data_IF_292549487857
#
_entry.id   IF_292549487857
#
_cell.length_a   1.000
_cell.length_b   1.000
_cell.length_c   1.000
_cell.angle_alpha   90.00
_cell.angle_beta   90.00
_cell.angle_gamma   90.00
#
_symmetry.space_group_name_H-M   'P 1'
#
loop_
_entity.id
_entity.type
_entity.pdbx_description
1 polymer ?
#
# COMPACT_ATOMS: atom_id res chain seq x y z
N UNK A 1 17.99 -96.44 27.88
CA UNK A 1 17.31 -95.32 26.78
C UNK A 1 16.18 -94.66 27.29
N UNK A 2 15.88 -93.06 26.75
CA UNK A 2 15.27 -92.37 27.11
C UNK A 2 13.97 -92.42 27.24
N UNK A 3 13.36 -92.02 28.56
CA UNK A 3 12.28 -91.96 28.85
C UNK A 3 11.41 -90.78 28.61
N UNK A 4 10.81 -90.29 27.84
CA UNK A 4 9.83 -89.72 27.05
C UNK A 4 8.33 -89.12 27.85
N UNK A 5 8.78 -88.41 28.50
CA UNK A 5 7.28 -87.83 29.19
C UNK A 5 6.82 -86.59 27.85
N UNK A 6 5.13 -87.14 27.89
CA UNK A 6 4.24 -86.46 27.20
C UNK A 6 3.76 -85.45 28.19
N UNK A 7 3.79 -83.95 27.94
CA UNK A 7 3.45 -82.85 28.72
C UNK A 7 2.02 -83.19 28.19
N UNK A 8 0.57 -82.91 28.57
CA UNK A 8 -0.43 -82.40 28.02
C UNK A 8 -0.70 -81.31 28.72
N UNK A 9 -0.64 -80.25 27.88
CA UNK A 9 -1.27 -78.86 28.10
C UNK A 9 -2.82 -78.93 27.94
N UNK A 10 -2.82 -78.46 28.91
CA UNK A 10 -4.74 -77.95 29.09
C UNK A 10 -4.79 -77.04 27.87
N UNK A 11 -5.85 -76.68 27.35
CA UNK A 11 -6.14 -76.41 26.11
C UNK A 11 -6.26 -74.88 26.74
N UNK A 12 -7.48 -74.94 27.70
CA UNK A 12 -8.35 -74.11 28.73
C UNK A 12 -7.37 -72.89 28.91
N UNK A 13 -6.56 -73.22 29.65
CA UNK A 13 -5.97 -71.90 30.44
C UNK A 13 -4.89 -70.98 29.67
N UNK A 14 -4.47 -71.42 28.06
CA UNK A 14 -3.75 -71.10 27.24
C UNK A 14 -5.17 -70.36 26.38
N UNK A 15 -5.97 -70.61 26.51
CA UNK A 15 -7.22 -69.91 25.67
C UNK A 15 -7.59 -68.83 26.65
N UNK A 16 -7.84 -68.96 27.93
CA UNK A 16 -8.02 -67.77 29.10
C UNK A 16 -6.84 -66.56 28.62
N UNK A 17 -5.20 -67.35 28.85
CA UNK A 17 -3.92 -66.37 28.55
C UNK A 17 -4.42 -65.10 27.60
N UNK A 18 -4.96 -66.08 26.08
CA UNK A 18 -4.63 -65.59 25.51
C UNK A 18 -6.22 -63.99 25.19
N UNK A 19 -7.27 -64.05 26.00
CA UNK A 19 -8.67 -63.43 25.91
C UNK A 19 -8.06 -62.69 26.65
N UNK A 20 -7.14 -62.71 27.76
CA UNK A 20 -6.20 -61.75 28.70
C UNK A 20 -5.42 -60.45 27.58
N UNK A 21 -5.00 -61.26 27.14
CA UNK A 21 -3.58 -60.67 26.51
C UNK A 21 -4.31 -59.81 25.38
N UNK A 22 -5.54 -59.94 24.47
CA UNK A 22 -6.31 -59.71 23.54
C UNK A 22 -7.21 -58.17 24.33
N UNK A 23 -7.60 -58.45 25.51
CA UNK A 23 -8.36 -57.44 26.26
C UNK A 23 -7.49 -56.22 26.78
N UNK A 24 -5.88 -56.69 27.46
CA UNK A 24 -5.23 -55.56 27.36
C UNK A 24 -4.55 -55.05 26.12
N UNK A 25 -4.78 -55.55 25.15
CA UNK A 25 -4.13 -54.74 23.81
C UNK A 25 -5.14 -53.84 23.51
N UNK A 26 -6.84 -54.34 23.23
CA UNK A 26 -7.75 -53.88 23.18
C UNK A 26 -8.03 -52.63 24.25
N UNK A 27 -7.16 -52.59 25.57
CA UNK A 27 -7.94 -51.38 26.38
C UNK A 27 -6.77 -50.57 25.99
N UNK A 28 -5.57 -50.81 25.84
CA UNK A 28 -4.56 -50.25 25.63
C UNK A 28 -4.46 -49.03 24.05
N UNK A 29 -5.33 -50.21 22.95
CA UNK A 29 -5.73 -49.14 21.56
C UNK A 29 -6.86 -47.62 22.78
N UNK A 30 -7.71 -48.43 23.28
CA UNK A 30 -8.55 -47.36 24.09
C UNK A 30 -8.30 -46.30 24.10
N UNK A 31 -7.26 -46.45 25.24
CA UNK A 31 -6.32 -45.59 25.93
C UNK A 31 -5.99 -44.67 25.82
N UNK A 32 -5.05 -45.22 24.12
CA UNK A 32 -4.10 -44.16 23.66
C UNK A 32 -5.06 -43.19 22.52
N UNK A 33 -6.02 -43.94 22.17
CA UNK A 33 -7.01 -42.90 21.18
C UNK A 33 -7.58 -42.36 21.74
N UNK A 34 -8.36 -42.35 22.98
CA UNK A 34 -8.91 -41.29 23.95
C UNK A 34 -7.49 -39.84 23.89
N UNK A 35 -6.57 -40.51 24.42
CA UNK A 35 -5.82 -39.35 25.11
C UNK A 35 -5.60 -38.94 23.40
N UNK A 36 -5.04 -38.89 22.34
CA UNK A 36 -4.76 -38.41 21.34
C UNK A 36 -6.22 -37.62 20.88
N UNK A 37 -6.96 -38.15 21.04
CA UNK A 37 -8.60 -37.08 20.90
C UNK A 37 -8.30 -35.94 22.03
N UNK A 38 -8.04 -36.45 23.41
CA UNK A 38 -7.90 -34.99 24.21
C UNK A 38 -7.15 -34.44 23.99
N UNK A 39 -5.53 -34.31 23.42
CA UNK A 39 -4.55 -33.58 22.73
C UNK A 39 -4.66 -32.95 21.71
N UNK A 40 -5.15 -33.29 20.50
CA UNK A 40 -5.92 -33.01 19.47
C UNK A 40 -6.91 -31.39 20.13
N UNK A 41 -7.84 -31.99 20.63
CA UNK A 41 -9.09 -31.47 21.27
C UNK A 41 -8.60 -30.13 21.79
N UNK A 42 -7.36 -30.47 23.11
CA UNK A 42 -6.76 -28.76 23.12
C UNK A 42 -5.99 -28.00 22.58
N UNK A 43 -5.33 -28.86 21.73
CA UNK A 43 -4.35 -28.01 20.48
C UNK A 43 -5.43 -27.19 19.82
N UNK A 44 -6.38 -27.60 19.47
CA UNK A 44 -7.30 -26.68 18.91
C UNK A 44 -7.66 -25.65 19.25
N UNK A 45 -8.06 -25.62 20.83
CA UNK A 45 -8.30 -24.87 21.68
C UNK A 45 -7.56 -24.23 22.00
N UNK A 46 -5.82 -24.85 22.30
CA UNK A 46 -5.31 -23.06 22.20
C UNK A 46 -5.04 -22.29 20.90
N UNK A 47 -4.95 -23.15 19.91
CA UNK A 47 -4.71 -22.05 18.68
C UNK A 47 -6.58 -21.44 18.18
N UNK A 48 -7.15 -21.90 18.66
CA UNK A 48 -8.49 -21.25 18.44
C UNK A 48 -8.65 -20.10 19.18
N UNK A 49 -8.02 -19.99 20.20
CA UNK A 49 -7.70 -18.93 21.52
C UNK A 49 -6.76 -17.61 21.07
N UNK A 50 -5.75 -18.38 20.25
CA UNK A 50 -4.67 -17.67 19.80
C UNK A 50 -4.95 -17.09 19.25
N UNK A 51 -5.89 -17.43 17.74
CA UNK A 51 -6.25 -16.84 16.82
C UNK A 51 -7.25 -15.74 16.85
N UNK A 52 -7.86 -16.16 17.88
CA UNK A 52 -8.99 -15.16 18.55
C UNK A 52 -8.47 -13.77 18.85
N UNK A 53 -7.48 -13.79 19.50
CA UNK A 53 -6.25 -12.55 20.49
C UNK A 53 -5.69 -11.87 19.13
N UNK A 54 -4.96 -12.94 18.33
CA UNK A 54 -4.63 -12.04 17.21
C UNK A 54 -5.41 -11.16 16.32
N UNK A 55 -6.57 -11.86 16.02
CA UNK A 55 -7.40 -11.18 15.27
C UNK A 55 -7.85 -10.02 15.88
N UNK A 56 -8.21 -9.96 17.15
CA UNK A 56 -8.47 -8.83 18.10
C UNK A 56 -7.31 -7.85 17.96
N UNK A 57 -5.82 -8.32 18.22
CA UNK A 57 -5.09 -7.06 17.81
C UNK A 57 -5.00 -7.06 16.34
N UNK A 58 -5.08 -7.40 15.52
CA UNK A 58 -5.45 -7.06 13.84
C UNK A 58 -6.34 -5.99 14.31
N UNK A 59 -7.69 -5.89 14.35
CA UNK A 59 -9.06 -5.02 14.44
C UNK A 59 -8.74 -3.57 15.36
N UNK A 60 -8.09 -4.20 16.74
CA UNK A 60 -7.19 -2.91 17.24
C UNK A 60 -6.23 -1.77 17.15
N UNK A 61 -5.51 -2.26 15.83
CA UNK A 61 -4.03 -2.23 14.85
C UNK A 61 -4.89 -0.86 13.96
N UNK A 62 -5.66 -1.84 13.19
CA UNK A 62 -6.54 -0.81 12.27
C UNK A 62 -7.31 -0.11 12.73
N UNK A 63 -7.67 0.05 13.63
CA UNK A 63 -8.92 1.16 14.25
C UNK A 63 -8.06 2.26 14.48
N UNK A 64 -6.47 2.29 15.27
CA UNK A 64 -5.69 3.07 15.84
C UNK A 64 -4.97 3.40 14.76
N UNK A 65 -4.42 3.07 13.33
CA UNK A 65 -4.18 3.59 12.22
C UNK A 65 -5.50 4.26 11.42
N UNK A 66 -6.41 3.98 11.58
CA UNK A 66 -7.51 4.37 10.65
C UNK A 66 -7.84 5.99 11.71
N UNK A 67 -7.67 6.12 12.82
CA UNK A 67 -7.58 7.67 13.57
C UNK A 67 -5.85 8.18 13.58
N UNK A 68 -5.28 7.57 12.87
CA UNK A 68 -3.74 8.39 12.45
C UNK A 68 -4.13 8.91 11.06
N UNK A 69 -4.80 8.27 10.18
CA UNK A 69 -5.19 8.50 9.06
C UNK A 69 -5.90 9.89 8.82
N UNK A 70 -7.20 9.86 9.56
CA UNK A 70 -8.09 10.67 9.55
C UNK A 70 -7.22 12.08 10.18
N UNK A 71 -6.30 11.92 11.37
CA UNK A 71 -5.88 13.29 11.91
C UNK A 71 -4.55 13.63 10.58
N UNK A 72 -3.99 12.84 10.36
CA UNK A 72 -3.60 13.23 9.23
C UNK A 72 -3.66 13.99 8.17
N UNK A 73 -4.66 13.88 8.04
CA UNK A 73 -6.10 14.17 6.49
C UNK A 73 -6.58 16.00 7.16
N UNK A 74 -6.95 15.94 8.62
CA UNK A 74 -6.83 17.23 9.12
C UNK A 74 -6.50 18.07 8.73
N UNK A 75 -4.95 17.50 9.51
CA UNK A 75 -3.76 18.18 9.75
C UNK A 75 -3.03 18.77 8.01
N UNK A 76 -3.26 18.25 7.01
CA UNK A 76 -2.78 18.41 5.22
C UNK A 76 -4.50 19.93 4.81
N UNK A 77 -5.76 19.24 5.38
CA UNK A 77 -6.73 20.35 5.18
C UNK A 77 -6.45 21.56 5.48
N UNK A 78 -6.20 21.51 7.12
CA UNK A 78 -5.74 22.86 7.49
C UNK A 78 -4.56 23.38 7.36
N UNK A 79 -3.51 22.58 6.57
CA UNK A 79 -2.46 23.31 5.68
C UNK A 79 -2.70 23.97 4.72
N UNK A 80 -2.96 23.35 4.29
CA UNK A 80 -4.03 23.70 2.46
C UNK A 80 -4.85 25.22 2.68
N UNK A 81 -5.41 24.86 3.88
CA UNK A 81 -6.09 26.71 4.16
C UNK A 81 -5.62 27.56 4.64
N UNK A 82 -3.93 27.52 5.54
CA UNK A 82 -3.23 28.20 5.85
C UNK A 82 -3.07 28.81 4.66
N UNK A 83 -2.25 27.80 3.69
CA UNK A 83 -1.45 28.11 2.13
C UNK A 83 -2.47 28.91 1.56
N UNK A 84 -3.81 28.60 1.46
CA UNK A 84 -4.90 29.21 0.76
C UNK A 84 -4.69 30.99 1.32
N UNK A 85 -4.64 30.79 2.24
CA UNK A 85 -4.90 32.59 3.16
C UNK A 85 -3.43 33.25 2.70
N UNK A 86 -2.61 32.53 2.87
CA UNK A 86 -1.30 33.33 2.54
C UNK A 86 -1.20 33.30 0.68
N UNK A 87 -2.07 33.08 -0.09
CA UNK A 87 -2.55 32.92 -1.35
C UNK A 87 -3.37 34.05 -1.88
N UNK A 88 -4.12 34.65 -0.80
CA UNK A 88 -5.07 35.33 -0.80
C UNK A 88 -4.29 37.30 -0.91
N UNK A 89 -3.51 37.43 -1.71
CA UNK A 89 -3.01 38.40 -2.27
C UNK A 89 -3.85 39.56 -2.85
N UNK A 90 -4.01 40.98 -2.35
CA UNK A 90 -5.08 41.52 -2.61
C UNK A 90 -4.06 42.04 -4.31
N UNK A 91 -4.90 42.20 -5.13
CA UNK A 91 -4.35 42.18 -6.33
C UNK A 91 -3.93 43.40 -6.51
N UNK A 92 -3.87 44.57 -5.75
CA UNK A 92 -3.49 45.53 -6.07
C UNK A 92 -2.23 45.37 -5.22
N UNK A 93 -1.34 45.19 -4.45
CA UNK A 93 -0.39 44.10 -3.71
C UNK A 93 0.30 42.91 -4.81
N UNK A 94 -0.50 42.15 -5.48
CA UNK A 94 0.07 41.72 -6.44
C UNK A 94 0.70 41.89 -8.04
N UNK A 95 0.05 43.46 -8.24
CA UNK A 95 0.42 44.18 -9.38
C UNK A 95 1.46 44.77 -9.13
N UNK A 96 1.74 44.99 -7.63
CA UNK A 96 3.42 46.02 -7.49
C UNK A 96 4.21 45.08 -7.37
N UNK A 97 4.25 43.38 -6.98
CA UNK A 97 5.04 42.98 -6.90
C UNK A 97 5.53 42.16 -8.19
N UNK A 98 4.77 42.07 -9.14
CA UNK A 98 4.25 40.72 -10.28
C UNK A 98 4.95 42.82 -11.56
N UNK A 99 4.98 43.76 -11.28
CA UNK A 99 4.80 45.11 -11.98
C UNK A 99 6.76 45.02 -12.22
N UNK A 100 7.25 44.86 -13.78
CA UNK A 100 9.11 44.68 -13.82
C UNK A 100 9.48 45.79 -12.87
N UNK A 101 10.58 45.05 -12.05
CA UNK A 101 11.27 45.77 -11.64
C UNK A 101 12.48 47.09 -12.56
N UNK A 102 11.66 47.86 -13.09
CA UNK A 102 12.46 49.20 -14.28
C UNK A 102 13.36 48.26 -15.05
N UNK A 103 12.73 48.49 -16.27
CA UNK A 103 13.62 48.68 -17.89
C UNK A 103 15.04 48.29 -18.30
N UNK A 104 15.79 48.20 -16.91
CA UNK A 104 17.33 48.04 -17.26
C UNK A 104 18.11 46.57 -17.07
N UNK A 105 17.24 45.57 -16.38
CA UNK A 105 17.35 44.39 -16.16
C UNK A 105 16.84 43.44 -17.42
N UNK A 106 17.92 42.47 -18.11
CA UNK A 106 17.72 41.82 -19.01
C UNK A 106 16.93 40.39 -19.00
N UNK A 107 16.09 39.99 -18.06
CA UNK A 107 15.16 39.14 -17.37
C UNK A 107 14.01 39.40 -17.11
N UNK A 108 13.53 40.39 -17.53
CA UNK A 108 12.00 40.56 -16.78
C UNK A 108 10.91 39.70 -17.59
N UNK A 109 10.08 39.17 -16.52
CA UNK A 109 8.76 38.69 -17.01
C UNK A 109 8.25 39.38 -18.30
N UNK A 110 7.40 38.62 -19.01
CA UNK A 110 6.52 39.43 -20.11
C UNK A 110 5.37 39.34 -19.93
N UNK A 111 4.68 40.56 -20.23
CA UNK A 111 3.59 40.70 -20.31
C UNK A 111 2.44 38.94 -19.82
N UNK A 112 2.58 38.20 -21.16
CA UNK A 112 1.97 36.98 -20.94
C UNK A 112 2.25 36.54 -19.58
N UNK A 113 3.27 35.71 -19.62
CA UNK A 113 4.02 34.88 -18.11
C UNK A 113 3.39 35.82 -16.86
N UNK A 114 3.12 37.49 -16.54
CA UNK A 114 2.35 38.28 -15.93
C UNK A 114 1.29 37.63 -15.57
N UNK A 115 0.34 37.38 -16.82
CA UNK A 115 -0.91 37.60 -17.11
C UNK A 115 -0.94 36.12 -16.30
N UNK A 116 -0.52 34.65 -16.93
CA UNK A 116 -0.28 33.38 -16.76
C UNK A 116 -0.43 33.10 -14.93
N UNK A 117 0.71 34.00 -14.62
CA UNK A 117 1.23 33.81 -12.85
C UNK A 117 -0.14 34.23 -12.14
N UNK A 118 -0.97 35.42 -12.75
CA UNK A 118 -1.72 36.14 -12.01
C UNK A 118 -2.75 35.08 -11.93
N UNK A 119 -3.27 34.22 -13.24
CA UNK A 119 -4.59 33.76 -13.41
C UNK A 119 -3.78 32.43 -12.63
N UNK A 120 -2.99 31.79 -12.38
CA UNK A 120 -2.72 31.13 -11.37
C UNK A 120 -2.88 30.76 -9.66
N UNK A 121 -2.23 32.17 -9.73
CA UNK A 121 -2.42 32.65 -8.58
C UNK A 121 -4.04 32.86 -8.03
N UNK A 122 -4.71 33.28 -8.54
CA UNK A 122 -6.32 33.21 -8.34
C UNK A 122 -7.02 31.83 -8.46
N UNK A 123 -6.25 31.10 -9.43
CA UNK A 123 -6.85 29.71 -9.30
C UNK A 123 -6.33 28.90 -8.04
N UNK A 124 -4.68 28.89 -7.48
CA UNK A 124 -4.85 28.53 -6.19
C UNK A 124 -5.90 28.96 -4.80
N UNK A 125 -5.64 30.16 -5.04
CA UNK A 125 -6.50 30.90 -3.90
C UNK A 125 -8.42 30.71 -3.67
N UNK A 126 -8.63 29.94 -5.01
CA UNK A 126 -9.89 29.48 -5.18
C UNK A 126 -10.08 27.59 -5.16
N UNK A 127 -8.60 27.08 -4.90
CA UNK A 127 -8.81 25.89 -5.14
C UNK A 127 -8.88 25.20 -3.36
N UNK A 128 -9.40 23.70 -3.30
CA UNK A 128 -9.18 23.20 -1.92
C UNK A 128 -7.89 23.02 -1.62
N UNK A 129 -7.73 22.95 0.12
CA UNK A 129 -6.53 22.62 0.43
C UNK A 129 -5.38 21.88 -0.18
N UNK A 130 -5.96 20.78 -0.27
CA UNK A 130 -5.37 19.38 -0.78
C UNK A 130 -4.78 19.46 -1.89
N UNK A 131 -5.47 20.72 -2.70
CA UNK A 131 -5.31 20.75 -4.16
C UNK A 131 -3.89 21.83 -4.39
N UNK A 132 -4.14 22.79 -3.32
CA UNK A 132 -3.30 23.57 -3.44
C UNK A 132 -1.35 23.14 -2.76
N UNK A 133 -1.10 21.94 -1.87
CA UNK A 133 -0.60 20.78 -1.45
C UNK A 133 0.06 20.07 -2.55
N UNK A 134 -1.27 19.81 -3.69
CA UNK A 134 -0.79 18.91 -4.35
C UNK A 134 0.33 19.60 -5.96
N UNK A 135 -0.65 20.78 -6.18
CA UNK A 135 0.13 21.74 -6.79
C UNK A 135 1.22 22.52 -6.84
N UNK A 136 1.54 22.61 -5.29
CA UNK A 136 3.29 22.94 -4.84
C UNK A 136 3.73 21.85 -5.28
N UNK A 137 3.26 20.30 -5.22
CA UNK A 137 4.78 19.43 -5.18
C UNK A 137 4.31 18.92 -6.49
N UNK A 138 3.00 18.81 -7.90
CA UNK A 138 3.41 19.00 -9.03
C UNK A 138 3.88 20.22 -9.76
N UNK A 139 4.63 21.20 -9.44
CA UNK A 139 4.87 22.22 -9.90
C UNK A 139 5.94 21.70 -11.31
N UNK A 140 5.33 23.13 -12.33
CA UNK A 140 6.04 22.75 -13.76
C UNK A 140 7.38 22.67 -13.39
N UNK A 141 8.04 23.37 -12.63
CA UNK A 141 9.53 22.67 -12.87
C UNK A 141 10.06 21.83 -12.19
N UNK A 142 9.45 20.90 -11.49
CA UNK A 142 9.75 19.27 -11.42
C UNK A 142 9.33 18.58 -12.21
N UNK A 143 7.50 18.94 -13.02
CA UNK A 143 7.79 18.14 -14.44
C UNK A 143 8.50 18.28 -15.18
N UNK A 144 9.73 19.75 -15.37
CA UNK A 144 10.67 19.80 -16.66
C UNK A 144 11.31 18.89 -16.16
N UNK A 145 11.97 18.35 -14.99
CA UNK A 145 13.18 17.58 -14.75
C UNK A 145 12.38 15.95 -14.61
N UNK A 146 11.48 15.98 -13.93
CA UNK A 146 10.94 14.36 -13.67
C UNK A 146 9.88 13.80 -14.46
N UNK A 147 9.66 12.57 -14.71
CA UNK A 147 8.63 11.95 -15.36
C UNK A 147 7.54 11.92 -13.67
N UNK A 148 6.92 12.15 -13.63
CA UNK A 148 5.69 11.91 -12.27
C UNK A 148 4.39 11.23 -12.68
N UNK A 149 4.57 9.84 -12.29
CA UNK A 149 3.67 8.63 -11.91
C UNK A 149 2.83 9.08 -10.69
N UNK A 150 1.20 9.04 -10.94
CA UNK A 150 0.79 9.10 -9.52
C UNK A 150 -0.40 7.71 -9.46
N UNK A 151 -0.12 7.31 -7.97
CA UNK A 151 -0.83 5.98 -7.61
C UNK A 151 -1.74 5.91 -6.59
N UNK A 152 -2.51 5.97 -6.73
CA UNK A 152 -3.88 5.49 -5.36
C UNK A 152 -4.44 4.10 -5.32
N UNK A 153 -3.92 3.76 -4.10
CA UNK A 153 -4.90 2.65 -3.86
C UNK A 153 -6.01 2.67 -3.26
N UNK A 154 -7.31 2.21 -4.16
CA UNK A 154 -8.75 1.89 -3.94
C UNK A 154 -9.25 1.34 -2.69
N UNK A 155 -9.89 1.46 -2.11
CA UNK A 155 -10.63 0.92 -0.99
C UNK A 155 -11.39 -0.60 -1.34
N UNK A 156 -11.50 -1.04 -2.78
CA UNK A 156 -11.12 -2.74 -2.94
C UNK A 156 -9.71 -3.28 -3.44
N UNK A 157 -8.55 -2.57 -3.28
CA UNK A 157 -7.27 -3.03 -3.22
C UNK A 157 -6.99 -2.76 -4.50
N UNK A 158 -7.53 -1.60 -5.61
CA UNK A 158 -6.99 -2.02 -7.04
C UNK A 158 -5.99 -1.18 -6.71
N UNK A 159 -5.12 -0.67 -8.03
CA UNK A 159 -4.55 0.54 -8.13
C UNK A 159 -4.89 1.50 -9.39
N UNK A 160 -4.97 2.73 -9.09
CA UNK A 160 -5.33 3.70 -9.73
C UNK A 160 -4.37 4.37 -10.01
N UNK A 161 -3.56 4.55 -11.49
CA UNK A 161 -2.08 4.92 -11.77
C UNK A 161 -2.94 5.90 -13.26
N UNK A 162 -1.74 7.22 -13.08
CA UNK A 162 -1.76 8.33 -13.80
C UNK A 162 -0.32 8.28 -14.81
N UNK A 163 -0.15 8.19 -15.43
CA UNK A 163 1.27 7.71 -16.08
C UNK A 163 1.74 8.92 -17.14
N UNK A 164 2.41 9.51 -17.49
CA UNK A 164 2.79 10.32 -18.47
C UNK A 164 2.93 11.76 -18.78
N UNK A 165 2.59 12.51 -19.53
CA UNK A 165 2.77 13.89 -19.96
C UNK A 165 1.11 13.80 -20.45
N UNK A 166 0.36 12.86 -21.03
CA UNK A 166 -1.03 12.98 -21.65
C UNK A 166 -1.77 12.51 -19.77
N UNK A 167 -0.96 12.18 -18.82
CA UNK A 167 -1.36 11.62 -17.95
C UNK A 167 -2.82 10.57 -18.06
N UNK A 168 -2.75 9.70 -18.90
CA UNK A 168 -3.23 8.05 -18.96
C UNK A 168 -3.81 7.39 -17.57
N UNK A 169 -4.71 7.20 -17.75
CA UNK A 169 -5.78 6.33 -16.40
C UNK A 169 -5.39 4.82 -16.54
N UNK A 170 -4.86 4.17 -15.65
CA UNK A 170 -4.65 2.73 -15.73
C UNK A 170 -5.31 2.61 -14.16
N UNK A 171 -6.29 1.53 -13.96
CA UNK A 171 -6.85 0.80 -13.57
C UNK A 171 -6.36 -0.65 -13.16
N UNK A 172 -5.72 -0.88 -12.43
CA UNK A 172 -5.08 -2.55 -12.24
C UNK A 172 -6.55 -3.61 -11.47
N UNK A 173 -5.67 -4.77 -11.47
CA UNK A 173 -6.37 -5.66 -10.13
C UNK A 173 -6.11 -5.27 -9.13
N UNK A 174 -7.09 -6.18 -7.97
CA UNK A 174 -6.57 -6.27 -6.73
C UNK A 174 -4.88 -6.31 -6.11
N UNK A 175 -4.27 -5.97 -5.25
CA UNK A 175 -3.25 -6.03 -4.95
C UNK A 175 -3.09 -6.44 -3.73
N UNK A 176 -2.43 -8.32 -3.83
CA UNK A 176 -2.75 -8.69 -2.53
C UNK A 176 -1.86 -8.94 -1.77
N UNK A 177 -0.49 -8.50 -2.49
CA UNK A 177 1.06 -8.65 -1.74
C UNK A 177 2.10 -7.69 -2.54
N UNK A 178 3.20 -7.18 -1.33
CA UNK A 178 4.19 -6.29 -1.98
C UNK A 178 4.55 -7.12 -3.36
N UNK A 179 4.76 -8.12 -3.81
CA UNK A 179 5.69 -8.45 -4.80
C UNK A 179 4.69 -8.62 -5.90
N UNK A 180 3.45 -8.89 -5.93
CA UNK A 180 2.34 -8.15 -6.97
C UNK A 180 2.18 -6.66 -7.69
N UNK A 181 2.33 -6.05 -6.26
CA UNK A 181 2.56 -4.87 -7.14
C UNK A 181 4.16 -4.20 -7.34
N UNK A 182 5.12 -4.75 -6.93
CA UNK A 182 6.25 -4.49 -7.94
C UNK A 182 6.11 -5.20 -9.17
N UNK A 183 5.64 -6.16 -9.21
CA UNK A 183 5.57 -7.01 -10.67
C UNK A 183 4.11 -6.13 -11.82
N UNK A 184 3.51 -5.49 -11.23
CA UNK A 184 2.11 -4.73 -11.64
C UNK A 184 3.31 -3.51 -11.86
N UNK A 185 4.20 -2.80 -11.01
CA UNK A 185 4.69 -1.57 -11.62
C UNK A 185 5.79 -1.84 -12.73
N UNK A 186 6.77 -2.91 -12.25
CA UNK A 186 7.34 -3.14 -13.70
C UNK A 186 6.87 -3.53 -15.12
N UNK A 187 5.63 -4.13 -14.97
CA UNK A 187 4.82 -4.64 -16.42
C UNK A 187 4.58 -2.96 -16.72
N UNK A 188 4.18 -2.00 -15.95
CA UNK A 188 3.33 -0.60 -16.77
C UNK A 188 4.91 0.13 -16.91
N UNK A 189 6.06 0.27 -16.35
CA UNK A 189 7.21 0.94 -16.88
C UNK A 189 7.29 0.24 -18.28
N UNK A 190 7.36 -1.23 -18.48
CA UNK A 190 7.66 -2.01 -20.10
C UNK A 190 6.71 -1.31 -20.89
N UNK A 191 5.11 -1.13 -20.44
CA UNK A 191 4.25 -0.57 -21.63
C UNK A 191 4.40 0.64 -21.47
N UNK A 192 5.18 1.71 -20.76
CA UNK A 192 5.01 3.06 -20.63
C UNK A 192 6.61 3.68 -20.35
N UNK A 193 7.32 3.09 -21.15
CA UNK A 193 8.87 3.54 -20.95
C UNK A 193 9.01 5.22 -20.12
N UNK A 194 9.85 5.40 -19.00
CA UNK A 194 9.87 6.93 -18.65
C UNK A 194 10.13 7.76 -19.75
N UNK A 195 9.73 8.63 -20.07
CA UNK A 195 10.24 9.85 -21.10
C UNK A 195 11.78 11.00 -20.66
N UNK A 196 11.81 10.60 -19.49
CA UNK A 196 13.14 11.19 -18.59
C UNK A 196 13.74 10.13 -17.67
N UNK A 197 15.19 10.94 -17.41
CA UNK A 197 15.90 9.97 -17.07
C UNK A 197 15.88 10.08 -15.41
N UNK A 198 14.59 10.79 -14.81
CA UNK A 198 14.04 10.09 -12.98
C UNK A 198 12.61 10.73 -13.36
N UNK A 199 12.57 9.38 -12.46
CA UNK A 199 10.61 9.25 -12.41
C UNK A 199 10.60 9.28 -10.87
N UNK A 200 9.71 10.22 -10.40
CA UNK A 200 8.79 10.39 -9.31
C UNK A 200 7.86 9.82 -8.90
N UNK A 201 7.29 8.62 -8.49
CA UNK A 201 6.02 8.16 -7.84
C UNK A 201 5.53 8.46 -6.84
N UNK A 202 4.08 8.71 -7.07
CA UNK A 202 4.05 9.43 -5.76
C UNK A 202 1.98 8.58 -5.47
N UNK A 203 2.54 8.38 -4.04
CA UNK A 203 1.73 6.94 -3.98
C UNK A 203 0.71 7.88 -2.67
N UNK A 204 -0.60 7.07 -2.81
CA UNK A 204 -1.70 7.42 -1.64
C UNK A 204 -2.82 6.39 -1.93
N UNK A 205 -3.74 6.68 -0.88
CA UNK A 205 -4.41 5.39 -0.53
C UNK A 205 -5.72 6.08 0.04
N UNK A 206 -6.66 5.53 -0.12
CA UNK A 206 -8.18 5.04 -0.16
C UNK A 206 -8.28 4.45 1.38
N UNK A 207 -9.51 4.32 2.38
CA UNK A 207 -9.99 3.82 2.77
C UNK A 207 -9.53 1.71 2.83
N UNK A 208 -9.01 1.74 2.51
CA UNK A 208 -8.51 0.22 1.92
C UNK A 208 -8.49 -0.55 3.61
N UNK A 209 -8.42 -1.57 3.25
CA UNK A 209 -7.80 -2.65 4.30
C UNK A 209 -6.39 -2.54 4.54
N UNK A 210 -5.92 -3.29 5.60
CA UNK A 210 -4.58 -3.06 6.57
C UNK A 210 -4.06 -3.54 5.66
N UNK A 211 -4.00 -4.90 5.04
CA UNK A 211 -3.62 -5.71 3.73
C UNK A 211 -2.73 -5.12 2.90
N UNK A 212 -3.89 -4.38 2.04
CA UNK A 212 -3.88 -3.92 0.64
C UNK A 212 -2.59 -2.07 0.56
N UNK A 213 -2.92 -2.19 2.11
CA UNK A 213 -1.78 -0.65 2.39
C UNK A 213 -0.42 -0.89 3.03
N UNK A 214 -0.29 -2.22 3.38
CA UNK A 214 0.90 -3.30 3.67
C UNK A 214 1.43 -3.41 2.17
N UNK A 215 0.88 -3.85 1.49
CA UNK A 215 1.18 -4.10 -0.34
C UNK A 215 1.32 -3.24 -0.72
N UNK A 216 1.02 -1.58 -0.86
CA UNK A 216 2.02 -0.60 -1.23
C UNK A 216 3.04 -0.41 -0.29
N UNK A 217 3.37 -0.21 0.90
CA UNK A 217 3.81 0.68 2.12
C UNK A 217 4.97 -0.30 1.64
N UNK A 218 4.68 -1.64 1.66
CA UNK A 218 6.31 -2.72 1.89
C UNK A 218 6.46 -3.05 0.47
N UNK A 219 5.91 -2.43 -0.81
CA UNK A 219 6.81 -2.73 -2.24
C UNK A 219 7.30 -1.54 -2.46
N UNK A 220 6.95 -0.78 -1.81
CA UNK A 220 7.29 1.20 -2.39
C UNK A 220 8.99 0.95 -2.52
N UNK A 221 9.59 0.68 -1.31
CA UNK A 221 10.84 0.12 -1.03
C UNK A 221 12.06 -0.85 -1.90
N UNK A 222 10.91 -1.91 -2.22
CA UNK A 222 11.18 -2.66 -2.88
C UNK A 222 11.25 -2.59 -4.69
N UNK A 223 10.46 -1.74 -4.81
CA UNK A 223 10.12 -1.52 -6.61
C UNK A 223 11.11 -0.41 -6.96
N UNK A 224 11.81 0.60 -5.83
CA UNK A 224 12.65 1.89 -6.07
C UNK A 224 14.33 0.91 -6.28
N UNK A 225 14.56 -0.02 -4.99
CA UNK A 225 15.85 -1.15 -5.53
C UNK A 225 15.56 -1.68 -7.19
N UNK A 226 14.34 -2.57 -7.50
CA UNK A 226 14.86 -3.64 -8.61
C UNK A 226 14.54 -2.42 -9.54
N UNK A 227 13.80 -1.03 -10.02
CA UNK A 227 13.77 0.10 -10.94
C UNK A 227 15.38 0.18 -10.76
N UNK A 228 15.94 0.91 -10.16
CA UNK A 228 17.36 1.20 -10.09
C UNK A 228 18.59 0.38 -10.64
N UNK A 229 18.31 -1.10 -10.34
CA UNK A 229 19.07 -2.09 -10.96
C UNK A 229 18.75 -2.62 -12.17
N UNK A 230 17.62 -2.43 -12.74
CA UNK A 230 17.06 -2.81 -14.01
C UNK A 230 17.63 -1.79 -14.94
N UNK A 231 17.51 -0.33 -14.54
CA UNK A 231 17.89 0.52 -15.02
C UNK A 231 19.35 1.20 -15.29
N UNK A 232 20.12 0.02 -14.53
CA UNK A 232 21.80 0.30 -14.88
C UNK A 232 22.45 1.71 -14.40
N UNK A 233 21.31 2.11 -13.62
CA UNK A 233 22.07 3.55 -12.96
C UNK A 233 21.53 4.55 -13.99
N UNK A 234 20.91 4.68 -15.29
CA UNK A 234 20.58 5.52 -16.37
C UNK A 234 19.38 6.05 -16.04
N UNK A 235 18.11 5.34 -15.54
CA UNK A 235 17.49 6.18 -14.98
C UNK A 235 17.12 5.98 -13.28
N UNK A 236 17.04 7.23 -12.58
CA UNK A 236 16.31 7.70 -11.30
C UNK A 236 15.23 7.01 -10.85
N UNK A 237 14.77 6.36 -10.08
CA UNK A 237 13.41 5.89 -9.96
C UNK A 237 13.14 6.49 -8.01
N UNK A 238 12.68 7.40 -7.75
CA UNK A 238 11.89 8.39 -6.58
C UNK A 238 10.79 8.00 -6.07
N UNK A 239 10.07 7.91 -4.67
CA UNK A 239 9.11 7.78 -4.15
C UNK A 239 8.64 8.62 -2.64
N UNK A 240 7.06 9.08 -3.30
CA UNK A 240 6.58 9.83 -2.03
C UNK A 240 5.61 9.08 -1.67
N UNK A 241 5.28 8.67 -0.29
CA UNK A 241 3.96 8.63 0.45
C UNK A 241 3.24 9.63 1.33
N UNK A 242 2.03 9.55 0.46
CA UNK A 242 1.31 11.13 1.08
C UNK A 242 0.20 10.38 1.50
N UNK A 243 0.26 9.26 2.38
CA UNK A 243 -0.65 8.34 3.22
C UNK A 243 -2.18 9.09 2.60
N UNK A 244 -3.16 8.85 3.72
CA UNK A 244 -4.59 8.24 3.42
C UNK A 244 -4.72 9.71 2.80
N UNK A 245 -5.86 9.40 1.87
CA UNK A 245 -6.71 10.50 0.96
C UNK A 245 -8.17 9.85 0.76
N UNK A 246 -9.28 10.14 0.93
CA UNK A 246 -10.28 9.63 1.19
C UNK A 246 -11.11 9.64 -0.30
N UNK A 247 -10.76 10.43 -1.13
CA UNK A 247 -10.90 10.43 -2.36
C UNK A 247 -9.74 10.84 -3.40
N UNK A 248 -9.99 9.80 -4.90
CA UNK A 248 -8.69 10.07 -5.97
C UNK A 248 -9.01 11.44 -6.42
N UNK A 249 -8.02 12.82 -6.02
CA UNK A 249 -8.31 13.34 -7.06
C UNK A 249 -7.31 13.16 -8.54
N UNK A 250 -7.57 12.75 -9.59
CA UNK A 250 -7.08 12.27 -10.40
C UNK A 250 -7.89 13.62 -11.65
N UNK A 251 -7.35 14.39 -11.18
CA UNK A 251 -7.84 15.50 -13.18
C UNK A 251 -7.25 15.05 -14.37
N UNK A 252 -8.55 14.64 -15.26
CA UNK A 252 -7.66 14.07 -16.23
C UNK A 252 -6.96 15.35 -16.82
N UNK A 253 -5.87 15.28 -18.05
CA UNK A 253 -5.36 16.83 -18.31
C UNK A 253 -6.20 17.10 -19.22
N UNK A 254 -6.77 18.42 -18.90
CA UNK A 254 -7.97 19.08 -19.57
C UNK A 254 -7.62 19.43 -21.19
N UNK A 255 -8.75 18.50 -21.96
CA UNK A 255 -9.20 18.25 -23.16
C UNK A 255 -8.24 19.43 -23.49
N UNK A 256 -7.26 19.37 -24.68
CA UNK A 256 -7.10 20.71 -25.26
C UNK A 256 -7.61 20.96 -26.62
N UNK A 257 -8.48 21.80 -26.13
CA UNK A 257 -9.58 21.86 -27.37
C UNK A 257 -8.99 22.49 -28.47
N UNK A 258 -8.69 21.32 -29.19
CA UNK A 258 -8.28 21.96 -30.75
C UNK A 258 -8.91 22.64 -31.52
#
# INVERSE_FOLDING_TARGET
>A
MTRVRRMTLQLTPLLDLLLIVIFAQYMEVRIVAKQESDRVAHERESTAVENRELRRQVDEWESQQRSVDREQHQIREQFGEVVRELFRIPEATLNKIVQPRSKNEAGGLSPAEIAELKARFQQLATSNGDQVVDHLLTFQEMRKQFDVWEFYLNEDGSLQILIGPDRRQIKTKEIESPEAFVDVVLQLRNRFPPTKNSVLILCSYGDCQLSHRLSLTRGLPAISSRLRQDGQGTQNFEYALFGYRPQPQFRPAAASKK
#
